data_IF_698229597829
#
_entry.id   IF_698229597829
#
_cell.length_a   1.000
_cell.length_b   1.000
_cell.length_c   1.000
_cell.angle_alpha   90.00
_cell.angle_beta   90.00
_cell.angle_gamma   90.00
#
_symmetry.space_group_name_H-M   'P 1'
#
loop_
_entity.id
_entity.type
_entity.pdbx_description
1 polymer ?
#
# COMPACT_ATOMS: atom_id res chain seq x y z
N UNK A 1 -42.58 -5.57 -48.81
CA UNK A 1 -42.85 -3.99 -49.14
C UNK A 1 -41.88 -3.52 -48.34
N UNK A 2 -40.92 -3.41 -49.40
CA UNK A 2 -40.19 -2.43 -50.07
C UNK A 2 -38.80 -2.14 -49.22
N UNK A 3 -37.90 -2.61 -49.82
CA UNK A 3 -36.61 -1.65 -50.15
C UNK A 3 -36.42 -0.90 -50.91
N UNK A 4 -35.06 -0.35 -51.43
CA UNK A 4 -34.20 0.06 -51.19
C UNK A 4 -33.81 1.81 -51.48
N UNK A 5 -32.92 2.55 -51.10
CA UNK A 5 -31.98 3.10 -52.01
C UNK A 5 -30.54 3.46 -51.48
N UNK A 6 -29.69 2.43 -52.27
CA UNK A 6 -28.18 3.31 -51.88
C UNK A 6 -27.78 4.25 -53.22
N UNK A 7 -26.23 4.98 -52.67
CA UNK A 7 -26.00 6.33 -53.62
C UNK A 7 -24.24 6.34 -52.64
N UNK A 8 -23.55 5.40 -53.37
CA UNK A 8 -22.64 5.48 -54.26
C UNK A 8 -21.00 6.63 -54.31
N UNK A 9 -20.18 5.94 -53.94
CA UNK A 9 -19.45 6.89 -54.31
C UNK A 9 -18.86 7.70 -55.42
N UNK A 10 -17.72 8.95 -55.42
CA UNK A 10 -17.22 8.81 -56.20
C UNK A 10 -15.55 9.02 -56.09
N UNK A 11 -14.68 8.06 -56.59
CA UNK A 11 -12.78 8.33 -56.77
C UNK A 11 -12.51 9.17 -57.84
N UNK A 12 -11.32 10.29 -57.65
CA UNK A 12 -10.76 10.67 -58.74
C UNK A 12 -9.41 11.31 -57.60
N UNK A 13 -8.18 11.95 -57.98
CA UNK A 13 -7.18 11.78 -58.86
C UNK A 13 -5.96 11.91 -58.61
N UNK A 14 -4.97 11.36 -59.19
CA UNK A 14 -3.38 11.50 -59.01
C UNK A 14 -3.27 12.83 -59.58
N UNK A 15 -2.03 13.29 -58.35
CA UNK A 15 -0.98 14.50 -58.77
C UNK A 15 0.20 14.50 -58.42
N UNK A 16 1.19 13.98 -58.79
CA UNK A 16 2.59 13.46 -58.55
C UNK A 16 3.28 15.10 -59.24
N UNK A 17 3.93 15.99 -58.36
CA UNK A 17 4.94 17.03 -58.68
C UNK A 17 6.31 16.50 -57.74
N UNK A 18 7.00 15.85 -58.69
CA UNK A 18 9.31 15.80 -58.43
C UNK A 18 9.39 17.65 -58.21
N UNK A 19 10.28 18.02 -57.49
CA UNK A 19 11.10 18.96 -56.91
C UNK A 19 12.20 18.69 -56.84
N UNK A 20 13.32 19.05 -57.36
CA UNK A 20 14.76 18.98 -57.34
C UNK A 20 15.55 19.27 -56.15
N UNK A 21 16.72 18.64 -55.68
CA UNK A 21 17.72 18.60 -54.76
C UNK A 21 18.04 20.00 -54.77
N UNK A 22 18.65 21.20 -54.28
CA UNK A 22 19.59 21.86 -54.41
C UNK A 22 20.71 21.97 -53.35
N UNK A 23 21.63 21.69 -53.20
CA UNK A 23 22.92 21.57 -51.80
C UNK A 23 23.40 23.47 -52.25
N UNK A 24 23.14 23.68 -50.83
CA UNK A 24 23.76 25.15 -50.19
C UNK A 24 24.70 24.50 -49.22
N UNK A 25 25.73 24.60 -49.58
CA UNK A 25 26.91 24.66 -48.74
C UNK A 25 27.22 26.23 -47.68
N UNK A 26 26.44 26.19 -46.77
CA UNK A 26 26.66 26.73 -45.59
C UNK A 26 27.97 26.41 -44.83
N UNK A 27 29.18 26.77 -44.38
CA UNK A 27 30.12 27.42 -43.44
C UNK A 27 30.05 27.84 -42.19
N UNK A 28 29.41 27.51 -41.28
CA UNK A 28 29.35 28.16 -39.93
C UNK A 28 30.11 28.01 -39.28
N UNK A 29 31.02 28.70 -38.45
CA UNK A 29 32.33 28.62 -37.84
C UNK A 29 31.65 28.87 -36.64
N UNK A 30 31.71 27.86 -35.79
CA UNK A 30 31.05 27.61 -34.49
C UNK A 30 32.24 28.35 -33.15
N UNK A 31 32.00 29.47 -32.60
CA UNK A 31 32.91 30.09 -31.66
C UNK A 31 32.59 29.29 -30.45
N UNK A 32 33.53 27.88 -30.27
CA UNK A 32 33.16 26.88 -29.12
C UNK A 32 33.32 28.15 -28.09
N UNK A 33 32.18 27.87 -26.96
CA UNK A 33 32.81 28.52 -25.62
C UNK A 33 32.42 27.69 -24.82
N UNK A 34 33.85 27.53 -24.35
CA UNK A 34 34.01 26.51 -22.92
C UNK A 34 33.41 27.04 -21.53
N UNK A 35 32.40 26.25 -21.53
CA UNK A 35 31.68 26.69 -20.32
C UNK A 35 32.19 25.46 -19.15
N UNK A 36 33.34 26.05 -18.14
CA UNK A 36 34.06 25.35 -17.10
C UNK A 36 32.67 25.15 -16.25
N UNK A 37 32.04 23.80 -16.19
CA UNK A 37 31.36 23.05 -15.40
C UNK A 37 31.89 22.67 -14.05
N UNK A 38 32.11 23.57 -13.04
CA UNK A 38 32.73 22.89 -11.84
C UNK A 38 32.10 22.22 -11.29
N UNK A 39 32.84 20.79 -11.01
CA UNK A 39 31.91 19.18 -10.54
C UNK A 39 30.99 19.85 -9.02
N UNK A 40 30.04 19.57 -9.40
CA UNK A 40 29.30 19.92 -7.81
C UNK A 40 29.59 19.14 -6.76
N UNK A 41 29.79 19.87 -5.38
CA UNK A 41 30.14 19.23 -4.75
C UNK A 41 29.80 17.46 -4.45
N UNK A 42 30.37 16.04 -3.99
CA UNK A 42 29.53 15.12 -3.61
C UNK A 42 28.62 15.37 -2.32
N UNK A 43 27.10 14.92 -2.57
CA UNK A 43 26.39 14.96 -1.88
C UNK A 43 27.07 14.01 -0.08
N UNK A 44 26.89 14.79 0.98
CA UNK A 44 27.45 14.16 2.20
C UNK A 44 26.71 12.85 1.71
N UNK A 45 28.04 11.90 2.46
CA UNK A 45 27.24 10.47 2.54
C UNK A 45 27.18 10.38 3.76
N UNK A 46 25.69 9.78 3.20
CA UNK A 46 24.84 8.94 4.57
C UNK A 46 25.99 8.36 5.16
N UNK A 47 25.94 8.89 6.23
CA UNK A 47 27.12 8.55 7.68
C UNK A 47 26.63 6.98 7.82
N UNK A 48 27.46 5.78 7.50
CA UNK A 48 27.51 4.83 7.72
C UNK A 48 27.14 3.90 9.32
N UNK A 49 25.79 4.01 9.38
CA UNK A 49 25.39 3.48 10.84
C UNK A 49 26.91 2.99 11.16
N UNK A 50 27.64 3.34 12.41
CA UNK A 50 28.32 2.30 13.63
C UNK A 50 27.58 1.28 14.06
N UNK A 51 28.19 0.15 13.74
CA UNK A 51 27.80 -1.08 13.92
C UNK A 51 28.00 -1.16 15.83
N UNK A 52 28.42 -0.41 16.26
CA UNK A 52 28.31 -0.33 18.07
C UNK A 52 27.34 0.61 18.41
N UNK A 53 26.73 1.22 17.13
CA UNK A 53 25.47 1.85 18.16
C UNK A 53 24.51 1.03 18.60
N UNK A 54 24.19 0.47 19.52
CA UNK A 54 23.01 -0.23 20.43
C UNK A 54 21.53 0.37 19.99
N UNK A 55 21.11 0.41 18.76
CA UNK A 55 19.89 1.29 17.87
C UNK A 55 18.46 0.92 19.81
N UNK A 56 18.23 1.81 20.26
CA UNK A 56 17.10 1.97 21.49
C UNK A 56 16.07 0.81 21.04
N UNK A 57 16.13 -0.08 22.27
CA UNK A 57 14.66 -0.70 22.00
C UNK A 57 13.32 -0.46 20.95
N UNK A 58 12.85 -0.91 19.81
CA UNK A 58 11.70 -0.48 19.25
C UNK A 58 10.48 0.08 20.18
N UNK A 59 10.02 -0.34 20.78
CA UNK A 59 9.27 0.18 21.95
C UNK A 59 9.60 1.75 22.55
N UNK A 60 10.65 1.95 23.08
CA UNK A 60 11.23 3.53 23.28
C UNK A 60 11.20 4.40 21.87
N UNK A 61 11.49 3.86 20.68
CA UNK A 61 11.76 4.47 19.95
C UNK A 61 10.22 5.08 19.27
N UNK A 62 9.26 4.16 19.65
CA UNK A 62 8.03 4.57 19.05
C UNK A 62 7.18 5.46 19.57
N UNK A 63 7.54 5.20 21.16
CA UNK A 63 6.96 6.48 22.34
C UNK A 63 7.66 7.39 21.78
N UNK A 64 8.98 7.58 21.76
CA UNK A 64 9.73 9.01 21.64
C UNK A 64 9.36 9.76 20.12
N UNK A 65 9.12 8.96 19.37
CA UNK A 65 8.83 9.59 17.75
C UNK A 65 7.24 9.91 18.15
N UNK A 66 6.14 9.40 18.64
CA UNK A 66 5.44 9.88 19.13
C UNK A 66 5.24 10.94 19.56
N UNK A 67 5.80 11.43 20.93
CA UNK A 67 5.96 12.02 21.96
C UNK A 67 6.82 13.45 21.27
N UNK A 68 7.43 13.54 20.35
CA UNK A 68 8.19 14.55 19.65
C UNK A 68 7.15 14.92 18.52
N UNK A 69 6.33 14.00 17.85
CA UNK A 69 5.30 14.24 17.13
C UNK A 69 4.28 15.17 17.73
N UNK A 70 3.61 14.93 19.18
CA UNK A 70 3.08 15.21 19.70
C UNK A 70 3.57 16.91 20.54
N UNK A 71 4.73 16.94 20.92
CA UNK A 71 5.17 18.21 21.30
C UNK A 71 5.25 19.14 20.45
N UNK A 72 5.10 18.98 19.26
CA UNK A 72 5.20 20.49 17.90
C UNK A 72 3.94 20.90 17.68
N UNK A 73 2.69 20.18 18.38
CA UNK A 73 1.33 20.33 17.72
C UNK A 73 0.63 21.48 19.01
N UNK A 74 -0.13 22.40 18.15
CA UNK A 74 -0.78 22.87 18.69
C UNK A 74 -2.20 22.31 20.05
N UNK A 75 -2.79 23.13 20.85
CA UNK A 75 -4.15 22.66 21.39
C UNK A 75 -4.80 21.98 20.25
N UNK A 76 -5.62 22.87 19.82
CA UNK A 76 -6.62 21.98 18.59
C UNK A 76 -6.18 20.85 17.84
N UNK A 77 -4.56 20.98 17.22
CA UNK A 77 -4.36 20.03 16.57
C UNK A 77 -4.23 18.56 17.44
N UNK A 78 -3.65 19.09 18.92
CA UNK A 78 -3.72 17.62 20.00
C UNK A 78 -4.82 17.05 19.95
N UNK A 79 -5.74 17.66 20.23
CA UNK A 79 -7.44 17.56 20.04
C UNK A 79 -8.13 17.02 19.26
N UNK A 80 -7.55 16.51 18.01
CA UNK A 80 -7.73 16.02 16.80
C UNK A 80 -7.09 14.74 16.95
N UNK A 81 -5.71 14.76 17.10
CA UNK A 81 -4.47 13.63 16.97
C UNK A 81 -4.54 12.62 18.40
N UNK A 82 -5.41 12.82 19.46
CA UNK A 82 -5.36 12.08 20.45
C UNK A 82 -6.87 11.26 21.34
N UNK A 83 -6.96 10.28 21.15
CA UNK A 83 -8.21 9.41 21.69
C UNK A 83 -8.24 8.63 22.49
N UNK A 84 -8.74 7.89 23.48
CA UNK A 84 -8.70 7.97 24.20
C UNK A 84 -8.38 5.78 23.94
N UNK A 85 -7.66 4.77 24.24
CA UNK A 85 -7.39 3.82 23.72
C UNK A 85 -8.88 3.11 23.69
N UNK A 86 -10.05 2.97 24.43
CA UNK A 86 -11.09 2.12 24.34
C UNK A 86 -11.87 2.93 23.32
N UNK A 87 -11.51 4.00 22.91
CA UNK A 87 -12.31 4.78 21.51
C UNK A 87 -13.04 4.05 20.83
N UNK A 88 -14.29 4.26 20.64
CA UNK A 88 -15.46 3.89 19.61
C UNK A 88 -14.80 4.10 17.63
N UNK A 89 -14.10 4.94 17.74
CA UNK A 89 -13.51 5.54 16.80
C UNK A 89 -12.45 4.72 16.39
N UNK A 90 -11.86 3.60 16.99
CA UNK A 90 -10.59 2.59 16.16
C UNK A 90 -11.21 2.04 14.75
N UNK A 91 -12.11 1.55 14.73
CA UNK A 91 -12.76 1.28 13.65
C UNK A 91 -13.25 2.02 12.42
N UNK A 92 -13.00 3.46 12.45
CA UNK A 92 -12.98 4.29 10.96
C UNK A 92 -12.01 4.61 10.48
N UNK A 93 -11.66 3.52 9.88
CA UNK A 93 -10.32 3.68 9.06
C UNK A 93 -11.13 3.09 7.61
N UNK A 94 -10.97 3.23 6.76
CA UNK A 94 -11.68 3.55 5.03
C UNK A 94 -11.01 2.92 3.56
N UNK A 95 -11.04 2.76 3.09
CA UNK A 95 -11.14 2.47 1.32
C UNK A 95 -11.48 3.76 0.73
N UNK A 96 -12.33 4.00 1.36
CA UNK A 96 -13.43 4.96 0.28
C UNK A 96 -12.42 6.44 0.47
N UNK A 97 -12.80 7.53 -0.71
CA UNK A 97 -12.36 8.95 -0.35
C UNK A 97 -12.69 9.40 0.78
N UNK A 98 -12.12 10.24 1.74
CA UNK A 98 -12.10 10.86 2.88
C UNK A 98 -12.77 11.95 2.71
N UNK A 99 -13.78 12.27 1.76
CA UNK A 99 -15.05 13.62 1.09
C UNK A 99 -16.08 12.33 1.55
N UNK A 100 -16.14 11.00 1.43
CA UNK A 100 -16.96 10.29 2.26
C UNK A 100 -16.99 9.58 3.32
N UNK A 101 -16.04 9.60 3.81
CA UNK A 101 -15.65 8.57 5.50
C UNK A 101 -14.46 9.73 5.85
N UNK A 102 -15.09 10.48 6.68
CA UNK A 102 -14.03 10.91 7.76
C UNK A 102 -12.94 10.22 8.49
N UNK A 103 -11.96 10.46 8.30
CA UNK A 103 -10.71 9.84 8.81
C UNK A 103 -10.67 10.50 10.53
N UNK A 104 -10.27 10.05 11.25
CA UNK A 104 -9.50 9.90 12.67
C UNK A 104 -7.76 10.95 12.26
N UNK A 105 -7.84 11.80 13.54
CA UNK A 105 -6.42 12.19 13.61
C UNK A 105 -6.58 14.00 12.77
N UNK A 106 -5.28 14.35 12.82
CA UNK A 106 -4.63 16.04 12.17
C UNK A 106 -4.32 15.64 10.94
N UNK A 107 -4.74 16.17 9.78
CA UNK A 107 -4.45 15.87 8.46
C UNK A 107 -2.97 16.43 7.95
N UNK A 108 -2.89 15.99 7.19
CA UNK A 108 -1.05 16.39 6.64
C UNK A 108 -0.76 17.37 5.85
N UNK A 109 -2.35 18.10 5.42
CA UNK A 109 -1.74 18.76 4.51
C UNK A 109 -2.40 20.33 5.72
N UNK A 110 -2.83 19.89 7.05
CA UNK A 110 -2.86 20.96 8.14
C UNK A 110 -1.97 21.32 8.87
N UNK A 111 -0.60 20.48 8.56
CA UNK A 111 0.48 20.50 9.51
C UNK A 111 1.84 21.33 8.85
N UNK A 112 2.22 22.16 9.32
CA UNK A 112 3.48 22.10 8.88
C UNK A 112 4.83 21.53 8.63
N UNK A 113 5.78 22.12 7.64
CA UNK A 113 7.03 21.26 7.19
C UNK A 113 7.55 20.67 8.65
N UNK A 114 7.67 21.09 9.75
CA UNK A 114 8.07 20.31 10.55
C UNK A 114 7.34 19.53 10.87
N UNK A 115 5.87 20.10 11.30
CA UNK A 115 4.91 18.82 12.08
C UNK A 115 4.85 17.47 11.47
N UNK A 116 4.49 17.63 9.70
CA UNK A 116 4.82 16.70 8.91
C UNK A 116 5.70 16.17 8.99
N UNK A 117 6.92 16.25 9.01
CA UNK A 117 8.37 15.45 9.28
C UNK A 117 8.09 14.02 10.33
N UNK A 118 7.61 15.03 11.79
CA UNK A 118 7.65 14.61 12.98
C UNK A 118 6.45 13.39 12.65
N UNK A 119 4.83 13.65 12.21
CA UNK A 119 4.15 12.74 11.93
C UNK A 119 4.34 11.46 11.17
N UNK A 120 5.68 11.56 10.06
CA UNK A 120 6.49 10.61 9.47
C UNK A 120 7.60 9.70 9.97
N UNK A 121 8.12 10.28 10.89
CA UNK A 121 9.27 9.93 11.85
C UNK A 121 8.04 8.82 12.56
N UNK A 122 7.13 9.22 13.49
CA UNK A 122 6.20 8.07 13.81
C UNK A 122 5.98 6.55 13.04
N UNK A 123 5.60 6.98 11.52
CA UNK A 123 5.37 5.64 10.92
C UNK A 123 6.80 5.23 10.46
N UNK A 124 8.12 5.91 10.36
CA UNK A 124 9.01 5.28 10.02
C UNK A 124 9.39 4.16 11.48
N UNK A 125 8.91 4.75 12.61
CA UNK A 125 9.37 3.81 14.01
C UNK A 125 8.53 3.10 14.50
N UNK A 126 7.53 2.92 13.90
CA UNK A 126 6.44 1.33 13.98
C UNK A 126 6.24 0.56 13.07
N UNK A 127 7.32 1.27 11.87
CA UNK A 127 7.22 -0.31 10.26
C UNK A 127 8.91 -0.14 10.17
N UNK A 128 8.48 -1.27 9.46
CA UNK A 128 9.80 -1.91 8.93
C UNK A 128 10.04 -0.66 7.67
N UNK A 129 11.48 -0.43 7.00
CA UNK A 129 11.96 -0.17 6.52
C UNK A 129 11.14 0.26 4.57
N UNK A 130 11.02 -1.03 4.33
CA UNK A 130 10.58 -1.74 3.33
C UNK A 130 9.04 -1.07 3.63
N UNK A 131 8.24 -1.48 4.47
CA UNK A 131 6.72 -0.84 5.27
C UNK A 131 6.20 0.74 5.21
N UNK A 132 7.07 1.44 6.24
CA UNK A 132 7.64 3.02 5.55
C UNK A 132 7.55 3.28 4.08
N UNK A 133 8.77 2.74 3.04
CA UNK A 133 8.50 3.35 1.69
C UNK A 133 7.47 2.80 1.10
N UNK A 134 6.55 1.67 1.28
CA UNK A 134 5.18 1.43 0.65
C UNK A 134 4.07 2.19 1.31
N UNK A 135 4.15 2.79 2.54
CA UNK A 135 3.21 4.07 2.56
C UNK A 135 3.23 4.80 1.78
N UNK A 136 4.63 5.54 1.82
CA UNK A 136 5.21 6.76 1.08
C UNK A 136 4.96 6.46 -0.88
N UNK A 137 5.17 5.50 -0.97
CA UNK A 137 4.49 5.19 -2.38
C UNK A 137 2.97 4.94 -2.59
N UNK A 138 2.25 4.21 -1.90
CA UNK A 138 1.21 4.22 -2.02
C UNK A 138 0.68 6.28 -1.56
N UNK A 139 0.91 6.77 -0.60
CA UNK A 139 0.77 8.39 -0.86
C UNK A 139 1.15 8.86 -1.99
N UNK A 140 2.23 8.80 -2.78
CA UNK A 140 2.88 9.02 -4.02
C UNK A 140 1.53 8.84 -4.67
N UNK A 141 1.23 7.41 -5.03
CA UNK A 141 0.03 7.06 -5.91
C UNK A 141 -0.89 8.09 -6.18
N UNK A 142 -1.76 7.80 -4.64
CA UNK A 142 -2.78 9.13 -4.39
C UNK A 142 -2.47 10.16 -5.00
N UNK A 143 -0.99 10.99 -4.99
CA UNK A 143 -0.77 11.74 -5.61
C UNK A 143 -0.93 12.01 -6.94
N UNK A 144 -0.22 11.36 -7.83
CA UNK A 144 -0.57 11.13 -9.05
C UNK A 144 -2.01 11.28 -9.74
N UNK A 145 -2.67 10.18 -8.85
CA UNK A 145 -4.11 10.10 -9.24
C UNK A 145 -5.02 11.65 -9.31
N UNK A 146 -4.36 12.67 -7.73
CA UNK A 146 -4.84 13.75 -8.23
C UNK A 146 -4.63 14.59 -9.26
N UNK A 147 -3.51 14.63 -9.46
CA UNK A 147 -2.47 15.11 -10.51
C UNK A 147 -3.07 15.16 -11.88
N UNK A 148 -3.31 13.64 -12.17
CA UNK A 148 -4.40 13.42 -13.58
C UNK A 148 -6.00 14.10 -13.69
N UNK A 149 -6.31 14.87 -12.78
CA UNK A 149 -7.43 15.69 -12.49
C UNK A 149 -8.94 14.56 -12.53
N UNK A 150 -8.68 12.88 -12.03
CA UNK A 150 -9.29 11.97 -11.55
C UNK A 150 -10.02 12.36 -10.11
N UNK A 151 -8.97 13.32 -9.57
CA UNK A 151 -9.04 13.76 -8.40
C UNK A 151 -10.10 14.58 -8.27
N UNK A 152 -11.42 14.96 -9.44
CA UNK A 152 -12.75 15.18 -9.60
C UNK A 152 -13.31 15.73 -8.80
N UNK A 153 -13.76 17.48 -8.57
CA UNK A 153 -14.26 18.36 -7.56
C UNK A 153 -15.53 17.35 -7.47
N UNK A 154 -15.73 16.19 -6.67
CA UNK A 154 -16.71 15.96 -5.88
C UNK A 154 -17.32 17.04 -5.64
N UNK A 155 -19.13 17.36 -6.04
CA UNK A 155 -19.85 18.56 -5.41
C UNK A 155 -19.31 19.41 -4.41
N UNK A 156 -18.48 18.90 -3.48
CA UNK A 156 -17.55 19.81 -2.89
C UNK A 156 -16.08 20.99 -3.05
N UNK A 157 -15.92 22.30 -2.63
CA UNK A 157 -14.75 22.41 -2.99
C UNK A 157 -13.95 21.96 -2.29
N UNK A 158 -13.02 20.57 -2.90
CA UNK A 158 -11.82 20.20 -2.32
C UNK A 158 -11.22 18.96 -3.02
N UNK A 159 -9.80 18.76 -3.26
CA UNK A 159 -9.08 17.72 -3.81
C UNK A 159 -10.75 16.13 -3.15
N UNK A 160 -10.32 15.20 -4.16
CA UNK A 160 -10.73 13.46 -3.04
C UNK A 160 -9.45 12.95 -2.86
N UNK A 161 -8.31 13.06 -3.40
CA UNK A 161 -7.10 12.06 -3.16
C UNK A 161 -6.42 13.18 -3.02
N UNK A 162 -5.13 12.64 -2.67
CA UNK A 162 -3.84 13.32 -2.44
C UNK A 162 -2.87 12.95 -1.36
N UNK A 163 -1.70 13.28 -1.32
CA UNK A 163 -0.57 13.04 -0.05
C UNK A 163 -1.57 14.15 1.12
N UNK A 164 -1.63 15.16 0.73
CA UNK A 164 -2.26 16.11 1.97
C UNK A 164 -3.94 15.22 2.67
N UNK A 165 -4.37 14.40 2.12
CA UNK A 165 -5.34 14.01 2.46
C UNK A 165 -4.71 12.71 3.62
N UNK A 166 -4.12 12.55 3.41
CA UNK A 166 -3.69 11.14 5.06
C UNK A 166 -3.66 11.82 6.63
N UNK A 167 -3.79 11.19 7.18
CA UNK A 167 -4.07 11.47 8.90
C UNK A 167 -3.61 10.33 9.44
N UNK A 168 -3.42 11.41 10.76
CA UNK A 168 -2.74 10.62 12.18
C UNK A 168 -2.96 11.15 13.29
N UNK A 169 -3.41 9.97 14.10
CA UNK A 169 -4.31 9.57 14.94
C UNK A 169 -3.28 8.92 16.12
N UNK A 170 -3.08 8.94 17.45
CA UNK A 170 -2.78 8.49 18.46
C UNK A 170 -3.99 7.77 19.14
N UNK A 171 -3.97 6.79 19.78
CA UNK A 171 -5.05 5.98 21.18
C UNK A 171 -4.06 5.91 22.12
N UNK A 172 -5.01 5.76 23.11
CA UNK A 172 -4.14 5.95 24.69
C UNK A 172 -3.21 6.85 24.65
N UNK A 173 -2.75 6.62 25.94
CA UNK A 173 -1.54 7.44 26.17
C UNK A 173 -0.12 6.65 26.69
N UNK A 174 0.81 7.66 25.39
CA UNK A 174 1.79 6.59 25.49
C UNK A 174 2.70 6.48 26.51
N UNK A 175 2.92 5.08 26.65
CA UNK A 175 3.60 4.48 27.13
C UNK A 175 4.50 2.71 26.94
N UNK A 176 5.58 2.63 27.37
CA UNK A 176 6.39 1.70 26.90
C UNK A 176 5.83 0.28 27.50
N UNK A 177 4.91 0.41 28.35
CA UNK A 177 4.38 -0.99 28.79
C UNK A 177 2.79 -0.86 28.67
N UNK A 178 2.16 0.22 28.58
CA UNK A 178 0.20 0.43 28.73
C UNK A 178 0.16 -0.01 26.97
N UNK A 179 -0.83 -0.30 26.87
CA UNK A 179 -1.24 -0.36 25.16
C UNK A 179 -1.63 1.09 24.64
N UNK A 180 -0.85 1.83 23.73
CA UNK A 180 -1.55 2.34 23.14
C UNK A 180 -1.72 2.26 21.36
N UNK A 181 -2.09 2.82 20.65
CA UNK A 181 -1.95 2.62 19.17
C UNK A 181 -1.87 3.85 18.54
N UNK A 182 -1.25 3.85 17.54
CA UNK A 182 -1.27 4.54 15.80
C UNK A 182 -1.98 4.03 15.06
N UNK A 183 -2.74 5.21 14.04
CA UNK A 183 -3.25 5.22 13.28
C UNK A 183 -3.63 6.17 12.08
N UNK A 184 -2.73 5.75 11.02
CA UNK A 184 -2.47 6.36 9.97
C UNK A 184 -3.11 6.11 8.67
N UNK A 185 -3.73 6.78 8.02
CA UNK A 185 -4.73 6.51 6.71
C UNK A 185 -5.38 7.76 6.12
N UNK A 186 -5.78 7.27 4.82
CA UNK A 186 -6.06 8.26 3.92
C UNK A 186 -6.78 7.82 2.46
N UNK A 187 -7.18 7.68 1.42
CA UNK A 187 -7.90 6.88 0.37
C UNK A 187 -7.74 5.29 0.56
N UNK A 188 -6.13 5.04 0.56
CA UNK A 188 -5.59 4.18 -0.15
C UNK A 188 -4.89 3.32 1.46
N UNK A 189 -4.75 3.97 2.44
CA UNK A 189 -4.50 3.71 3.62
C UNK A 189 -4.92 3.39 4.15
N UNK A 190 -4.95 2.21 5.64
CA UNK A 190 -5.12 2.21 6.73
C UNK A 190 -4.60 1.44 7.81
N UNK A 191 -3.44 2.36 8.03
CA UNK A 191 -2.94 1.07 9.16
C UNK A 191 -2.78 1.50 10.31
N UNK A 192 -3.16 0.50 11.20
CA UNK A 192 -3.17 0.69 12.28
C UNK A 192 -1.88 -0.39 13.17
N UNK A 193 -1.14 0.28 14.21
CA UNK A 193 -0.59 -0.55 14.83
C UNK A 193 -0.51 -0.18 16.29
N UNK A 194 -1.05 -1.16 16.77
CA UNK A 194 -1.14 -1.30 18.43
C UNK A 194 0.26 -1.73 19.03
N UNK A 195 0.37 -1.01 20.09
CA UNK A 195 1.93 -1.37 20.62
C UNK A 195 1.26 -1.08 22.02
N UNK A 196 2.37 -2.38 22.41
CA UNK A 196 2.06 -3.02 23.81
C UNK A 196 3.39 -3.71 24.51
N UNK A 197 3.89 -2.90 25.26
CA UNK A 197 5.11 -3.10 26.17
C UNK A 197 6.24 -3.59 24.60
N UNK A 198 6.77 -5.05 23.97
CA UNK A 198 7.52 -5.02 23.25
C UNK A 198 7.09 -5.56 21.94
N UNK A 199 5.88 -5.81 22.27
CA UNK A 199 5.01 -6.22 21.13
C UNK A 199 4.03 -5.12 20.03
N UNK A 200 4.07 -4.82 18.37
CA UNK A 200 3.74 -4.74 17.47
C UNK A 200 2.26 -5.54 16.93
N UNK A 201 0.91 -5.45 16.79
CA UNK A 201 0.02 -5.73 16.54
C UNK A 201 -0.61 -4.42 15.00
N UNK A 202 -0.05 -5.05 13.99
CA UNK A 202 -0.48 -4.38 12.60
C UNK A 202 -1.91 -5.01 12.03
N UNK A 203 -2.31 -5.25 12.48
CA UNK A 203 -3.85 -5.42 12.54
C UNK A 203 -4.90 -5.05 13.19
N UNK A 204 -6.20 -4.89 12.03
CA UNK A 204 -6.07 -4.54 11.05
C UNK A 204 -5.78 -3.78 9.76
N UNK A 205 -5.32 -3.97 9.01
CA UNK A 205 -4.18 -2.80 8.01
C UNK A 205 -5.06 -3.27 6.55
N UNK A 206 -5.02 -1.87 5.59
CA UNK A 206 -5.41 -1.38 4.88
C UNK A 206 -4.43 -0.91 3.87
N UNK A 207 -3.57 -1.69 2.86
CA UNK A 207 -3.53 -0.75 1.74
C UNK A 207 -3.92 -1.18 0.24
N UNK A 208 -4.13 -0.09 -0.53
CA UNK A 208 -4.46 -0.19 -1.58
C UNK A 208 -3.21 0.95 -2.67
N UNK A 209 -3.73 1.10 -3.95
CA UNK A 209 -2.98 1.97 -4.97
C UNK A 209 -3.60 2.11 -5.79
N UNK A 210 -4.03 3.53 -7.01
CA UNK A 210 -4.07 4.03 -7.75
C UNK A 210 -3.56 5.29 -8.40
N UNK A 211 -2.63 5.17 -8.77
CA UNK A 211 -2.48 3.83 -9.94
C UNK A 211 -1.63 2.79 -9.40
N UNK A 212 -1.87 1.85 -10.26
CA UNK A 212 -1.21 0.03 -9.84
C UNK A 212 0.42 0.47 -9.94
N UNK A 213 0.77 1.29 -10.98
CA UNK A 213 1.92 1.60 -11.42
C UNK A 213 2.36 3.32 -12.13
N UNK A 214 3.59 3.95 -11.59
CA UNK A 214 3.60 5.51 -11.96
C UNK A 214 5.17 5.30 -12.19
N UNK A 215 5.34 5.96 -12.13
CA UNK A 215 7.21 6.49 -12.24
C UNK A 215 7.79 7.80 -11.80
N UNK A 216 8.45 7.35 -10.76
CA UNK A 216 9.16 8.45 -10.14
C UNK A 216 10.79 8.33 -10.29
N UNK A 217 11.32 9.44 -10.99
CA UNK A 217 12.35 9.79 -11.20
C UNK A 217 13.20 8.28 -12.29
N UNK A 218 12.33 8.61 -13.05
CA UNK A 218 12.69 7.40 -14.49
C UNK A 218 11.77 6.61 -14.19
N UNK A 219 12.01 5.94 -13.00
CA UNK A 219 11.88 4.79 -12.36
C UNK A 219 10.58 4.07 -12.30
N UNK A 220 10.38 3.10 -12.60
CA UNK A 220 8.88 2.25 -12.01
C UNK A 220 8.54 1.81 -10.58
N UNK A 221 7.12 2.24 -10.42
CA UNK A 221 7.06 1.84 -8.97
C UNK A 221 5.91 1.55 -8.63
N UNK A 222 5.98 0.37 -8.47
CA UNK A 222 4.65 -0.48 -7.70
C UNK A 222 4.27 -0.89 -6.67
N UNK A 223 3.65 0.20 -5.62
CA UNK A 223 3.37 -0.04 -4.20
C UNK A 223 2.83 -1.51 -3.71
N UNK A 224 2.27 -2.46 -4.64
CA UNK A 224 1.95 -3.50 -4.32
C UNK A 224 2.35 -4.78 -5.27
N UNK A 225 3.23 -4.21 -6.08
CA UNK A 225 4.30 -5.16 -7.03
C UNK A 225 4.75 -6.55 -6.14
N UNK A 226 4.58 -6.45 -4.45
CA UNK A 226 5.30 -7.94 -4.63
C UNK A 226 3.95 -8.25 -4.21
N UNK A 227 3.01 -8.00 -3.89
CA UNK A 227 1.61 -8.95 -3.32
C UNK A 227 1.51 -9.53 -4.27
N UNK A 228 1.35 -8.94 -5.76
CA UNK A 228 0.67 -9.27 -6.55
C UNK A 228 1.96 -10.34 -7.36
N UNK A 229 3.07 -10.12 -7.36
CA UNK A 229 3.91 -11.00 -7.97
C UNK A 229 4.21 -12.06 -7.22
N UNK A 230 4.09 -12.32 -5.89
CA UNK A 230 4.46 -13.72 -5.10
C UNK A 230 3.35 -14.66 -5.03
N UNK A 231 2.05 -13.90 -5.51
CA UNK A 231 1.11 -14.89 -5.30
C UNK A 231 0.40 -15.44 -6.61
N UNK A 232 1.17 -14.30 -7.87
CA UNK A 232 1.12 -15.10 -9.22
C UNK A 232 2.07 -16.09 -9.06
N UNK A 233 3.27 -16.19 -8.80
CA UNK A 233 4.40 -17.11 -8.55
C UNK A 233 3.99 -18.21 -7.66
N UNK A 234 2.95 -18.45 -6.88
CA UNK A 234 2.67 -19.48 -6.07
C UNK A 234 1.53 -19.99 -7.01
N UNK A 235 0.38 -19.20 -7.57
CA UNK A 235 -0.91 -19.89 -8.36
C UNK A 235 -0.25 -20.64 -9.33
N UNK A 236 0.65 -20.13 -10.18
CA UNK A 236 1.82 -21.00 -11.51
C UNK A 236 2.20 -22.10 -10.86
N UNK A 237 2.80 -22.02 -9.41
CA UNK A 237 3.35 -23.16 -9.01
C UNK A 237 2.93 -24.32 -8.87
N UNK A 238 1.31 -24.18 -8.84
CA UNK A 238 0.39 -25.51 -8.60
C UNK A 238 0.59 -25.82 -9.43
N UNK A 239 0.41 -27.45 -8.92
CA UNK A 239 -0.27 -28.72 -10.19
C UNK A 239 -1.69 -28.63 -10.40
N UNK A 240 -2.05 -29.02 -11.17
CA UNK A 240 -3.49 -29.16 -11.96
C UNK A 240 -4.90 -29.53 -10.77
N UNK A 241 -4.52 -30.66 -9.93
CA UNK A 241 -5.19 -31.31 -8.87
C UNK A 241 -5.24 -29.96 -7.51
N UNK A 242 -3.94 -29.06 -7.13
CA UNK A 242 -3.94 -28.05 -6.42
C UNK A 242 -4.73 -26.80 -6.96
N UNK A 243 -4.66 -26.42 -8.30
CA UNK A 243 -5.04 -25.40 -9.18
C UNK A 243 -6.69 -25.79 -8.54
N UNK A 244 -7.44 -27.08 -9.64
CA UNK A 244 -8.71 -27.33 -8.96
C UNK A 244 -9.41 -26.72 -7.51
N UNK A 245 -8.53 -26.81 -6.33
CA UNK A 245 -8.84 -26.48 -5.05
C UNK A 245 -8.61 -25.03 -5.37
N UNK A 246 -7.63 -24.53 -5.30
CA UNK A 246 -7.59 -23.11 -5.15
C UNK A 246 -8.28 -22.33 -6.15
N UNK A 247 -8.36 -22.22 -7.29
CA UNK A 247 -9.85 -21.66 -8.08
C UNK A 247 -11.08 -21.31 -7.83
N UNK A 248 -11.66 -20.28 -7.28
CA UNK A 248 -12.62 -20.63 -6.78
C UNK A 248 -13.34 -19.84 -7.96
N UNK A 249 -13.20 -19.52 -9.23
CA UNK A 249 -13.56 -18.73 -10.08
C UNK A 249 -12.99 -18.10 -11.24
N UNK A 250 -13.27 -18.02 -12.57
CA UNK A 250 -12.25 -17.20 -13.86
C UNK A 250 -12.61 -15.70 -13.56
N UNK A 251 -13.44 -15.46 -12.52
CA UNK A 251 -13.57 -13.80 -12.72
C UNK A 251 -12.86 -13.30 -11.19
N UNK A 252 -12.49 -12.24 -10.98
CA UNK A 252 -12.27 -11.50 -9.72
C UNK A 252 -13.43 -11.05 -9.14
N UNK A 253 -13.47 -11.39 -7.63
CA UNK A 253 -13.76 -10.80 -6.87
C UNK A 253 -13.27 -9.31 -6.47
N UNK A 254 -14.03 -8.41 -6.60
CA UNK A 254 -14.04 -7.14 -6.98
C UNK A 254 -14.09 -6.07 -5.59
N UNK A 255 -14.10 -6.65 -4.33
CA UNK A 255 -14.44 -6.11 -3.02
C UNK A 255 -13.74 -6.98 -2.30
N UNK A 256 -13.40 -6.05 -0.78
CA UNK A 256 -12.53 -7.20 0.35
C UNK A 256 -13.93 -7.79 0.69
N UNK A 257 -14.10 -8.49 1.17
CA UNK A 257 -14.78 -9.88 2.22
C UNK A 257 -14.61 -9.08 3.47
N UNK A 258 -13.39 -8.69 3.87
CA UNK A 258 -13.00 -8.20 5.41
C UNK A 258 -12.58 -7.28 5.25
N UNK A 259 -12.77 -6.19 4.53
CA UNK A 259 -12.23 -5.07 4.48
C UNK A 259 -12.91 -3.94 5.51
N UNK A 260 -13.27 -2.39 5.25
CA UNK A 260 -13.44 -1.76 6.43
C UNK A 260 -14.93 -1.90 6.71
N UNK A 261 -15.30 -1.81 7.78
CA UNK A 261 -16.63 -1.83 8.42
C UNK A 261 -16.86 -3.62 9.01
N UNK A 262 -15.90 -4.02 8.94
CA UNK A 262 -16.60 -5.63 9.25
C UNK A 262 -15.32 -6.07 9.66
N UNK A 263 -15.04 -5.36 11.11
CA UNK A 263 -14.59 -5.49 12.11
C UNK A 263 -15.50 -7.09 13.01
N UNK A 264 -14.66 -8.26 13.36
CA UNK A 264 -15.50 -9.11 14.25
C UNK A 264 -15.94 -10.18 13.32
N UNK A 265 -15.41 -9.86 12.09
CA UNK A 265 -16.40 -11.04 11.28
C UNK A 265 -15.77 -11.57 10.98
N UNK A 266 -15.98 -13.01 10.19
CA UNK A 266 -15.28 -13.87 9.33
C UNK A 266 -15.86 -14.57 8.64
N UNK A 267 -15.00 -14.97 7.68
CA UNK A 267 -15.29 -16.27 6.29
C UNK A 267 -15.08 -17.69 6.44
N UNK A 268 -15.77 -18.35 5.95
CA UNK A 268 -15.27 -19.83 5.47
C UNK A 268 -14.13 -19.90 5.04
N UNK A 269 -12.81 -20.88 5.45
CA UNK A 269 -11.75 -20.81 4.53
C UNK A 269 -12.16 -21.69 3.05
N UNK A 270 -11.37 -21.63 2.38
CA UNK A 270 -11.41 -22.06 1.01
C UNK A 270 -10.46 -21.97 -0.12
N UNK A 271 -10.35 -22.76 -0.75
CA UNK A 271 -8.99 -22.72 -1.69
C UNK A 271 -7.93 -24.29 -1.24
N UNK A 272 -6.80 -24.01 -1.37
CA UNK A 272 -5.93 -24.94 -1.25
C UNK A 272 -5.41 -25.02 -0.22
N UNK A 273 -5.50 -25.96 0.97
CA UNK A 273 -4.96 -25.99 2.38
C UNK A 273 -3.51 -26.49 1.86
N UNK A 274 -2.60 -25.58 2.69
CA UNK A 274 -1.08 -25.91 3.28
C UNK A 274 -0.67 -26.78 3.14
N UNK A 275 -1.44 -27.83 3.90
CA UNK A 275 -1.19 -29.45 4.07
C UNK A 275 -0.98 -30.14 2.65
N UNK A 276 -1.66 -29.57 1.59
CA UNK A 276 -1.74 -30.44 0.16
C UNK A 276 -0.29 -29.92 -0.77
N UNK A 277 0.49 -28.61 0.02
CA UNK A 277 1.24 -28.11 -0.86
C UNK A 277 2.68 -28.88 -0.46
N UNK A 278 3.49 -28.76 -1.61
CA UNK A 278 5.03 -29.60 -1.65
C UNK A 278 5.44 -27.81 -0.54
N UNK A 279 6.64 -28.57 0.28
CA UNK A 279 7.82 -27.74 0.88
C UNK A 279 7.87 -26.22 0.17
N UNK A 280 8.07 -26.54 -1.20
CA UNK A 280 8.29 -25.56 -2.10
C UNK A 280 7.48 -23.98 -2.15
N UNK A 281 6.22 -25.47 -2.46
CA UNK A 281 4.96 -24.38 -2.48
C UNK A 281 4.61 -23.91 -1.12
N UNK A 282 4.67 -24.55 -0.07
CA UNK A 282 4.98 -24.05 1.25
C UNK A 282 5.30 -22.47 1.45
N UNK A 283 6.89 -22.88 0.90
CA UNK A 283 7.86 -21.52 1.39
C UNK A 283 6.90 -20.42 0.28
N UNK A 284 6.16 -20.34 -1.06
CA UNK A 284 5.89 -19.05 -1.41
C UNK A 284 4.85 -18.62 -0.98
N UNK A 285 4.26 -19.92 -0.46
CA UNK A 285 2.63 -19.35 0.31
C UNK A 285 3.26 -18.96 1.27
N UNK A 286 4.63 -18.53 2.22
CA UNK A 286 5.16 -17.54 3.17
C UNK A 286 5.30 -16.68 2.51
N UNK A 287 5.75 -16.53 1.29
CA UNK A 287 6.99 -15.23 0.42
C UNK A 287 5.75 -14.36 0.31
N UNK A 288 4.71 -15.20 -0.25
CA UNK A 288 3.23 -14.04 -0.15
C UNK A 288 2.63 -13.69 1.38
N UNK A 289 2.43 -14.00 2.18
CA UNK A 289 1.91 -13.80 3.42
C UNK A 289 3.05 -12.96 4.20
N UNK A 290 4.39 -13.10 3.98
CA UNK A 290 5.36 -11.67 3.94
C UNK A 290 5.43 -10.31 3.51
N UNK A 291 4.62 -10.27 2.32
CA UNK A 291 4.51 -8.93 1.75
C UNK A 291 3.96 -8.15 2.50
N UNK A 292 2.70 -8.79 3.48
CA UNK A 292 1.60 -8.00 4.56
C UNK A 292 2.67 -7.77 5.60
N UNK A 293 3.30 -9.04 6.58
CA UNK A 293 3.19 -9.03 7.80
C UNK A 293 4.91 -8.73 7.63
N UNK A 294 5.68 -8.57 6.60
CA UNK A 294 6.71 -7.14 6.93
C UNK A 294 6.67 -6.14 6.50
N UNK A 295 5.28 -5.44 6.70
CA UNK A 295 5.56 -3.93 7.17
C UNK A 295 5.57 -3.75 8.32
N UNK A 296 4.97 -4.30 9.50
CA UNK A 296 5.80 -3.86 10.81
C UNK A 296 7.14 -3.96 10.88
N UNK A 297 7.03 -3.38 12.37
CA UNK A 297 8.97 -3.56 12.48
C UNK A 297 9.55 -4.94 12.86
N UNK A 298 10.66 -4.99 12.28
CA UNK A 298 11.54 -6.42 11.62
C UNK A 298 11.47 -7.75 12.96
N UNK A 299 11.80 -6.93 14.34
CA UNK A 299 11.45 -8.15 15.53
C UNK A 299 10.08 -8.65 15.67
N UNK A 300 8.81 -7.71 15.45
CA UNK A 300 8.04 -8.43 15.39
C UNK A 300 6.99 -8.93 14.41
N UNK A 301 7.82 -8.83 12.89
CA UNK A 301 7.75 -9.10 11.95
C UNK A 301 8.13 -10.90 12.22
N UNK A 302 9.15 -11.16 12.78
CA UNK A 302 10.21 -12.23 12.47
C UNK A 302 9.66 -13.10 13.40
N UNK A 303 8.82 -12.57 14.51
CA UNK A 303 8.04 -13.37 15.45
C UNK A 303 6.45 -14.25 14.99
N UNK A 304 5.87 -12.47 14.31
CA UNK A 304 4.79 -13.22 13.45
C UNK A 304 4.69 -14.00 12.69
N UNK A 305 5.72 -13.92 11.85
CA UNK A 305 6.29 -14.40 10.53
C UNK A 305 6.60 -16.11 11.09
N UNK A 306 7.33 -16.37 12.66
CA UNK A 306 7.69 -17.66 13.01
C UNK A 306 6.35 -18.60 13.44
N UNK A 307 5.13 -17.88 14.12
CA UNK A 307 3.60 -18.22 14.50
C UNK A 307 3.05 -18.85 13.07
N UNK A 308 3.14 -18.16 12.17
CA UNK A 308 2.37 -18.50 10.92
C UNK A 308 3.01 -19.89 10.13
N UNK A 309 4.56 -19.74 9.89
CA UNK A 309 5.17 -20.97 9.66
C UNK A 309 4.26 -22.54 10.79
N UNK A 310 4.53 -22.21 11.79
CA UNK A 310 4.13 -23.27 12.45
C UNK A 310 2.84 -23.74 11.80
N UNK A 311 1.98 -22.82 11.76
CA UNK A 311 0.37 -23.40 10.74
C UNK A 311 0.69 -23.08 9.58
N UNK A 312 1.27 -23.05 8.83
CA UNK A 312 1.49 -22.94 7.44
C UNK A 312 0.58 -24.63 6.51
N UNK A 313 0.08 -25.26 7.36
CA UNK A 313 -0.10 -26.78 6.95
C UNK A 313 -2.00 -26.21 6.99
N UNK A 314 -2.35 -25.63 7.97
CA UNK A 314 -3.40 -25.40 8.21
C UNK A 314 -4.02 -23.96 7.75
N UNK A 315 -3.17 -23.48 6.62
CA UNK A 315 -3.38 -22.15 6.15
C UNK A 315 -3.76 -22.35 4.55
N UNK A 316 -4.74 -22.12 4.05
CA UNK A 316 -5.86 -22.24 2.93
C UNK A 316 -5.24 -20.83 2.37
N UNK A 317 -5.24 -21.06 0.60
CA UNK A 317 -4.91 -20.27 -0.84
C UNK A 317 -5.59 -19.99 -1.50
N UNK A 318 -6.59 -18.74 -1.52
CA UNK A 318 -7.79 -19.32 -2.64
C UNK A 318 -7.32 -18.35 -3.69
N UNK A 319 -7.85 -18.21 -5.12
CA UNK A 319 -7.91 -17.33 -6.44
C UNK A 319 -9.12 -17.36 -6.91
N UNK A 320 -9.48 -15.99 -7.40
CA UNK A 320 -9.87 -16.05 -8.58
C UNK A 320 -9.48 -14.71 -9.84
N UNK A 321 -10.11 -15.61 -10.79
CA UNK A 321 -9.56 -14.74 -12.21
C UNK A 321 -8.49 -15.50 -12.80
N UNK A 322 -8.06 -14.76 -14.35
CA UNK A 322 -7.29 -15.29 -14.86
C UNK A 322 -5.47 -15.63 -13.55
N UNK A 323 -4.65 -16.32 -14.08
CA UNK A 323 -3.36 -16.60 -13.75
C UNK A 323 -2.43 -16.44 -14.84
N UNK A 324 -2.84 -15.65 -15.60
CA UNK A 324 -1.22 -14.66 -16.39
C UNK A 324 -0.99 -13.97 -15.83
N UNK A 325 0.16 -13.45 -15.76
CA UNK A 325 1.24 -12.11 -14.50
C UNK A 325 0.07 -11.47 -15.29
N UNK A 326 -0.12 -10.38 -14.62
CA UNK A 326 -0.68 -9.00 -14.60
C UNK A 326 -2.07 -9.00 -14.90
N UNK A 327 -2.63 -10.37 -14.82
CA UNK A 327 -4.19 -9.96 -15.00
C UNK A 327 -4.83 -9.36 -13.63
N UNK A 328 -5.69 -8.75 -13.57
CA UNK A 328 -6.98 -8.31 -12.69
C UNK A 328 -7.60 -9.91 -11.90
N UNK A 329 -7.29 -9.72 -10.34
CA UNK A 329 -6.98 -11.18 -10.20
C UNK A 329 -7.76 -10.89 -8.41
N UNK A 330 -8.38 -12.10 -7.96
CA UNK A 330 -8.48 -11.46 -6.51
C UNK A 330 -8.10 -13.16 -5.98
N UNK A 331 -6.99 -12.50 -4.69
CA UNK A 331 -6.73 -13.67 -4.02
C UNK A 331 -7.32 -13.47 -2.61
N UNK A 332 -6.84 -14.49 -1.65
CA UNK A 332 -6.77 -14.86 -0.27
C UNK A 332 -5.82 -15.68 0.22
N UNK A 333 -5.05 -15.33 1.66
CA UNK A 333 -4.56 -16.03 2.66
C UNK A 333 -5.71 -16.37 3.57
N UNK A 334 -5.75 -17.57 4.19
CA UNK A 334 -6.56 -17.68 5.37
C UNK A 334 -6.11 -18.89 6.62
N UNK A 335 -5.36 -18.40 7.73
CA UNK A 335 -5.35 -19.12 8.09
C UNK A 335 -5.26 -19.00 9.94
N UNK A 336 -5.18 -19.69 10.96
CA UNK A 336 -5.46 -19.27 12.07
C UNK A 336 -5.43 -18.08 12.88
N UNK A 337 -4.25 -17.73 12.20
CA UNK A 337 -3.95 -16.47 13.12
C UNK A 337 -3.78 -15.18 12.31
N UNK A 338 -4.63 -15.43 10.44
CA UNK A 338 -4.25 -14.45 9.07
C UNK A 338 -4.73 -14.47 8.64
N UNK A 339 -5.86 -13.62 7.90
CA UNK A 339 -6.63 -13.28 6.72
C UNK A 339 -5.97 -12.15 5.73
N UNK A 340 -5.49 -12.36 4.70
CA UNK A 340 -4.94 -11.05 3.69
C UNK A 340 -5.77 -11.54 2.53
N UNK A 341 -6.65 -10.85 1.88
CA UNK A 341 -7.15 -10.56 0.88
C UNK A 341 -6.49 -9.28 0.00
N UNK A 342 -6.61 -9.72 -1.01
CA UNK A 342 -6.16 -8.99 -2.69
C UNK A 342 -7.41 -8.92 -3.06
N UNK A 343 -8.19 -7.69 -3.88
CA UNK A 343 -9.25 -7.35 -4.40
C UNK A 343 -8.87 -6.19 -5.71
N UNK A 344 -9.05 -6.19 -7.63
CA UNK A 344 -8.92 -5.51 -8.10
C UNK A 344 -10.33 -4.25 -7.81
N UNK A 345 -10.31 -3.28 -8.25
CA UNK A 345 -11.15 -2.01 -8.11
C UNK A 345 -11.43 -1.87 -9.76
N UNK A 346 -12.35 -2.65 -10.30
CA UNK A 346 -12.46 -2.33 -12.36
C UNK A 346 -11.17 -2.84 -13.07
N UNK A 347 -10.41 -3.70 -12.42
CA UNK A 347 -9.46 -3.53 -13.54
C UNK A 347 -7.77 -3.85 -12.96
N UNK A 348 -6.54 -3.57 -13.11
CA UNK A 348 -5.81 -3.85 -13.13
C UNK A 348 -4.99 -2.63 -12.57
N UNK A 349 -5.35 -1.34 -12.37
CA UNK A 349 -4.71 0.06 -12.07
C UNK A 349 -5.30 0.42 -10.40
N UNK A 350 -6.60 -0.33 -10.59
CA UNK A 350 -6.94 0.12 -8.55
C UNK A 350 -6.96 -1.31 -8.35
N UNK A 351 -6.12 -1.15 -7.02
CA UNK A 351 -6.15 -2.77 -6.19
C UNK A 351 -6.22 -2.07 -4.76
N UNK A 352 -7.16 -2.98 -3.86
CA UNK A 352 -7.09 -2.90 -2.74
C UNK A 352 -6.91 -3.79 -1.77
N UNK A 353 -6.06 -4.15 -0.55
CA UNK A 353 -5.85 -5.60 0.52
C UNK A 353 -6.07 -5.15 1.32
N UNK A 354 -6.23 -6.09 2.55
CA UNK A 354 -6.08 -5.56 3.69
C UNK A 354 -5.21 -7.29 4.34
N UNK A 355 -4.79 -6.91 5.49
CA UNK A 355 -4.40 -7.73 6.44
C UNK A 355 -5.22 -8.19 7.55
N UNK A 356 -5.60 -8.74 8.06
CA UNK A 356 -6.33 -8.93 9.97
C UNK A 356 -5.57 -10.31 10.42
N UNK A 357 -5.94 -10.21 11.57
CA UNK A 357 -5.66 -11.19 12.71
C UNK A 357 -7.20 -11.35 13.37
N UNK A 358 -7.79 -12.35 12.65
CA UNK A 358 -9.58 -12.47 13.57
C UNK A 358 -9.12 -12.63 15.14
N UNK A 359 -8.62 -13.15 15.34
CA UNK A 359 -8.11 -13.31 17.25
C UNK A 359 -7.77 -12.10 18.02
N UNK A 360 -6.83 -11.61 17.12
CA UNK A 360 -5.82 -10.31 17.60
C UNK A 360 -5.97 -8.77 16.76
N UNK A 361 -6.78 -8.45 16.05
CA UNK A 361 -7.25 -7.55 15.49
C UNK A 361 -7.13 -5.85 16.33
N UNK A 362 -6.56 -5.30 16.42
CA UNK A 362 -6.14 -4.03 17.20
C UNK A 362 -4.98 -4.44 18.52
N UNK A 363 -4.56 -5.79 18.93
CA UNK A 363 -4.48 -6.40 20.02
C UNK A 363 -5.15 -6.49 20.91
N UNK A 364 -6.43 -7.38 20.29
CA UNK A 364 -7.00 -7.71 21.44
C UNK A 364 -7.12 -8.95 22.10
N UNK A 365 -6.15 -10.11 21.66
CA UNK A 365 -5.19 -11.39 21.70
C UNK A 365 -4.95 -10.66 23.62
N UNK A 366 -4.07 -9.94 22.80
CA UNK A 366 -2.89 -9.20 23.79
C UNK A 366 -3.42 -8.54 24.96
N UNK A 367 -4.20 -7.86 24.93
CA UNK A 367 -5.21 -7.38 25.87
C UNK A 367 -5.85 -8.11 27.16
N UNK A 368 -5.89 -9.27 26.62
CA UNK A 368 -6.96 -10.17 27.52
C UNK A 368 -5.78 -11.14 28.41
N UNK A 369 -4.42 -11.14 28.39
CA UNK A 369 -3.52 -10.98 28.76
C UNK A 369 -2.69 -10.82 30.68
#
# INVERSE_FOLDING_TARGET
MDDPIRNTLPATGRGGQKVLATLGATVVMGVALFLSSSPLPPAPAAAADDPTEKSPATPPRAVAAAQAFLDVLDAKQKEKAVYEFASPKKPNWSNLPVTMVQRNGVRLGDLTKEQRAKAMDVMAAVLSKNGYQKVVDIMEGDQKLADRGRGGRGGGNGPMFGADLYYLAIFGKLSETQPWMVQFGGHHLGVNVTVIGKHFVLTPTHTGTQPALFTRDGKEVRPLGQEADSAFKLVNALDEKQRAQAILGDRPQQELLLGPGRDGKTIEPKGVKGSALTGAQQALLVDVIGAWVNIVEPETAAVRMAGIKDKIGETYFAWSGPIANGSAVYFRVQGPTVVIEYAPQGGTDHIHTVIRNPEDDYGAGLLKL
#
